data_IF_755767983705
#
_entry.id   IF_755767983705
#
_cell.length_a   1.000
_cell.length_b   1.000
_cell.length_c   1.000
_cell.angle_alpha   90.00
_cell.angle_beta   90.00
_cell.angle_gamma   90.00
#
_symmetry.space_group_name_H-M   'P 1'
#
loop_
_entity.id
_entity.type
_entity.pdbx_description
1 polymer ?
#
# COMPACT_ATOMS: atom_id res chain seq x y z
N UNK A 1 5.85 -13.48 22.50
CA UNK A 1 4.47 -13.31 21.36
C UNK A 1 3.27 -13.17 22.21
N UNK A 2 2.59 -13.04 21.16
CA UNK A 2 0.63 -13.05 21.32
C UNK A 2 0.23 -15.26 21.58
N UNK A 3 1.16 -15.29 20.41
CA UNK A 3 0.96 -17.19 20.79
C UNK A 3 1.25 -17.98 22.05
N UNK A 4 2.59 -17.25 22.27
CA UNK A 4 2.98 -17.96 23.79
C UNK A 4 2.17 -17.43 25.05
N UNK A 5 1.49 -16.19 25.19
CA UNK A 5 0.24 -15.29 26.02
C UNK A 5 -0.76 -16.46 26.00
N UNK A 6 -1.25 -16.70 24.84
CA UNK A 6 -2.43 -17.59 24.42
C UNK A 6 -2.17 -18.96 25.10
N UNK A 7 -1.16 -19.84 25.23
CA UNK A 7 -0.38 -21.52 25.77
C UNK A 7 -0.48 -21.41 27.16
N UNK A 8 0.29 -20.05 27.65
CA UNK A 8 0.45 -19.77 28.62
C UNK A 8 -0.79 -19.28 30.05
N UNK A 9 -1.69 -18.44 29.53
CA UNK A 9 -3.20 -18.16 30.01
C UNK A 9 -3.67 -18.44 28.97
N UNK A 10 -4.59 -19.60 29.34
CA UNK A 10 -6.28 -19.73 28.17
C UNK A 10 -7.19 -19.00 28.72
N UNK A 11 -7.87 -18.46 27.90
CA UNK A 11 -9.30 -17.13 28.42
C UNK A 11 -8.76 -16.31 28.55
N UNK A 12 -7.37 -16.02 28.97
CA UNK A 12 -6.86 -14.49 29.14
C UNK A 12 -7.63 -13.46 28.09
N UNK A 13 -7.42 -13.74 27.17
CA UNK A 13 -8.13 -12.95 25.80
C UNK A 13 -9.39 -12.67 25.85
N UNK A 14 -10.46 -13.52 26.17
CA UNK A 14 -11.55 -13.91 25.95
C UNK A 14 -12.15 -13.16 27.43
N UNK A 15 -11.64 -13.06 28.68
CA UNK A 15 -12.14 -12.12 29.76
C UNK A 15 -11.75 -10.76 29.31
N UNK A 16 -10.58 -10.96 28.56
CA UNK A 16 -10.50 -9.13 28.05
C UNK A 16 -11.58 -8.87 27.24
N UNK A 17 -12.04 -9.40 26.15
CA UNK A 17 -12.55 -9.39 25.14
C UNK A 17 -14.40 -8.82 25.86
N UNK A 18 -14.93 -9.69 26.81
CA UNK A 18 -15.94 -9.02 27.58
C UNK A 18 -16.13 -7.68 28.41
N UNK A 19 -14.69 -7.35 28.47
CA UNK A 19 -14.98 -5.43 28.85
C UNK A 19 -14.75 -4.57 27.85
N UNK A 20 -14.43 -5.60 26.39
CA UNK A 20 -14.55 -4.28 25.44
C UNK A 20 -15.86 -3.78 24.85
N UNK A 21 -16.06 -2.43 24.93
CA UNK A 21 -17.72 -2.32 24.57
C UNK A 21 -17.82 -2.12 22.62
N UNK A 22 -16.76 -2.09 22.37
CA UNK A 22 -16.30 -1.74 20.86
C UNK A 22 -15.25 -1.74 20.55
N UNK A 23 -14.69 -1.44 19.16
CA UNK A 23 -13.13 -1.26 18.26
C UNK A 23 -13.68 -0.12 17.43
N UNK A 24 -12.64 1.12 16.98
CA UNK A 24 -12.21 1.67 15.88
C UNK A 24 -11.78 1.28 15.06
N UNK A 25 -11.74 0.98 13.89
CA UNK A 25 -10.91 0.89 13.04
C UNK A 25 -10.24 1.98 11.85
N UNK A 26 -9.27 2.41 11.58
CA UNK A 26 -8.42 3.22 10.65
C UNK A 26 -8.21 3.13 9.26
N UNK A 27 -7.80 1.70 9.51
CA UNK A 27 -7.35 0.89 8.01
C UNK A 27 -8.21 -0.01 7.24
N UNK A 28 -7.63 0.22 5.73
CA UNK A 28 -8.29 -0.42 4.56
C UNK A 28 -8.48 -2.12 5.27
N UNK A 29 -7.46 -2.02 5.60
CA UNK A 29 -7.12 -4.02 5.83
C UNK A 29 -8.07 -4.24 7.02
N UNK A 30 -7.74 -3.29 7.93
CA UNK A 30 -8.43 -3.93 9.33
C UNK A 30 -9.68 -3.71 9.14
N UNK A 31 -10.30 -2.87 8.00
CA UNK A 31 -11.63 -2.34 8.18
C UNK A 31 -12.34 -3.98 7.50
N UNK A 32 -11.51 -4.34 6.13
CA UNK A 32 -12.22 -5.54 5.69
C UNK A 32 -12.42 -6.93 6.28
N UNK A 33 -10.85 -6.89 7.44
CA UNK A 33 -10.45 -8.19 8.44
C UNK A 33 -12.29 -8.16 9.20
N UNK A 34 -12.53 -7.17 9.56
CA UNK A 34 -13.66 -6.63 10.40
C UNK A 34 -14.62 -7.46 10.18
N UNK A 35 -14.66 -6.81 8.40
CA UNK A 35 -16.29 -7.18 8.25
C UNK A 35 -16.44 -8.75 7.67
N UNK A 36 -15.05 -9.48 7.51
CA UNK A 36 -15.10 -10.96 6.63
C UNK A 36 -15.59 -11.71 8.62
N UNK A 37 -14.96 -11.32 9.61
CA UNK A 37 -15.59 -11.82 10.96
C UNK A 37 -16.85 -11.39 11.31
N UNK A 38 -17.20 -10.31 10.81
CA UNK A 38 -18.87 -9.92 11.02
C UNK A 38 -19.46 -11.22 9.94
N UNK A 39 -19.32 -11.00 9.08
CA UNK A 39 -19.99 -12.42 8.28
C UNK A 39 -20.29 -13.68 8.72
N UNK A 40 -18.90 -13.86 8.83
CA UNK A 40 -18.61 -15.25 10.00
C UNK A 40 -19.14 -15.28 10.71
N UNK A 41 -19.77 -14.49 11.76
CA UNK A 41 -20.07 -14.77 12.80
C UNK A 41 -19.11 -14.42 13.96
N UNK A 42 -18.37 -14.60 13.87
CA UNK A 42 -17.05 -14.01 14.49
C UNK A 42 -16.76 -13.16 15.53
N UNK A 43 -17.11 -11.68 15.28
CA UNK A 43 -16.75 -10.63 15.91
C UNK A 43 -17.56 -10.58 16.84
N UNK A 44 -16.53 -10.31 17.86
CA UNK A 44 -16.79 -10.31 19.55
C UNK A 44 -17.52 -9.07 20.23
N UNK A 45 -17.31 -8.23 19.38
CA UNK A 45 -17.64 -6.55 19.88
C UNK A 45 -17.94 -5.85 18.71
N UNK A 46 -18.56 -4.84 18.77
CA UNK A 46 -18.82 -3.71 17.48
C UNK A 46 -17.43 -3.30 16.96
N UNK A 47 -17.50 -3.42 16.12
CA UNK A 47 -16.40 -2.42 15.33
C UNK A 47 -17.15 -1.23 14.44
N UNK A 48 -16.57 0.12 14.41
CA UNK A 48 -16.83 0.89 13.53
C UNK A 48 -15.59 1.51 12.99
N UNK A 49 -15.99 1.35 11.45
CA UNK A 49 -15.00 1.50 10.74
C UNK A 49 -14.95 3.06 9.96
N UNK A 50 -13.71 3.36 10.89
CA UNK A 50 -13.44 5.59 11.08
C UNK A 50 -12.63 5.64 8.96
N UNK A 51 -12.19 4.56 9.01
CA UNK A 51 -11.19 4.49 7.57
C UNK A 51 -12.07 5.25 6.51
N UNK A 52 -13.38 5.27 6.22
CA UNK A 52 -13.67 5.40 5.43
C UNK A 52 -14.51 6.60 5.69
N UNK A 53 -14.35 7.38 7.04
CA UNK A 53 -15.08 8.25 7.04
C UNK A 53 -14.28 9.25 6.08
N UNK A 54 -14.93 10.66 5.53
CA UNK A 54 -14.48 11.97 4.24
C UNK A 54 -13.03 12.34 4.99
N UNK A 55 -13.22 12.75 6.36
CA UNK A 55 -11.90 13.63 6.92
C UNK A 55 -10.88 12.80 7.31
N UNK A 56 -10.77 10.95 6.86
CA UNK A 56 -9.57 10.01 7.21
C UNK A 56 -9.38 9.85 5.79
N UNK A 57 -10.14 9.22 5.12
CA UNK A 57 -9.80 8.46 3.85
C UNK A 57 -9.27 9.69 2.62
N UNK A 58 -9.74 10.96 2.47
CA UNK A 58 -9.65 11.80 1.61
C UNK A 58 -8.42 12.23 2.36
N UNK A 59 -7.80 12.71 2.97
CA UNK A 59 -7.24 13.61 3.67
C UNK A 59 -5.57 12.66 3.80
N UNK A 60 -6.11 11.47 4.99
CA UNK A 60 -4.54 10.82 5.56
C UNK A 60 -4.14 9.59 4.56
N UNK A 61 -5.17 8.62 4.08
CA UNK A 61 -4.55 8.05 2.81
C UNK A 61 -4.14 8.77 1.52
N UNK A 62 -4.29 10.07 1.56
CA UNK A 62 -4.04 10.90 0.04
C UNK A 62 -2.62 11.93 0.79
N UNK A 63 -2.68 12.73 1.47
CA UNK A 63 -2.13 13.37 1.93
C UNK A 63 -0.80 13.01 2.84
N UNK A 64 -1.13 11.81 3.98
CA UNK A 64 0.00 11.73 4.63
C UNK A 64 0.75 10.25 3.98
N UNK A 65 0.25 9.82 2.75
CA UNK A 65 1.44 8.84 1.95
C UNK A 65 1.92 9.90 1.03
N UNK A 66 1.54 10.94 0.94
CA UNK A 66 2.45 11.96 -0.06
C UNK A 66 3.60 12.78 0.55
N UNK A 67 3.60 12.89 1.78
CA UNK A 67 4.40 13.31 2.81
C UNK A 67 5.47 11.86 2.95
N UNK A 68 5.14 10.99 3.25
CA UNK A 68 5.51 9.97 4.08
C UNK A 68 6.46 9.11 2.95
N UNK A 69 5.92 8.85 1.60
CA UNK A 69 6.72 8.10 0.57
C UNK A 69 8.37 8.92 0.34
N UNK A 70 8.31 10.07 -0.50
CA UNK A 70 9.10 10.51 -0.56
C UNK A 70 10.15 10.72 0.64
N UNK A 71 10.27 10.79 1.96
CA UNK A 71 10.93 11.17 3.14
C UNK A 71 11.33 9.73 3.42
N UNK A 72 10.40 8.62 3.32
CA UNK A 72 11.40 7.45 3.38
C UNK A 72 11.81 6.51 2.42
N UNK A 73 11.80 7.43 1.28
CA UNK A 73 12.98 6.91 0.03
C UNK A 73 13.51 7.34 0.38
N UNK A 74 14.02 9.22 0.57
CA UNK A 74 15.23 9.51 0.66
C UNK A 74 16.27 8.92 1.97
N UNK A 75 15.11 8.57 2.61
CA UNK A 75 16.20 8.40 4.32
C UNK A 75 16.60 7.13 3.92
N UNK A 76 15.78 6.01 3.56
CA UNK A 76 16.46 4.60 3.45
C UNK A 76 17.56 4.15 2.19
N UNK A 77 17.82 5.39 1.22
CA UNK A 77 18.33 5.32 0.09
C UNK A 77 19.26 6.48 -0.39
N UNK A 78 19.28 7.33 0.37
CA UNK A 78 20.08 8.72 0.06
C UNK A 78 20.34 8.99 -1.50
N UNK A 79 18.82 8.56 -2.81
CA UNK A 79 18.91 9.03 -3.43
C UNK A 79 18.26 10.03 -4.51
N UNK A 80 19.04 10.71 -5.28
CA UNK A 80 18.65 11.85 -6.01
C UNK A 80 17.12 11.74 -6.87
N UNK A 81 15.76 12.01 -6.85
CA UNK A 81 14.38 11.72 -6.82
C UNK A 81 14.75 12.51 -8.29
N UNK A 82 15.08 13.61 -8.59
CA UNK A 82 14.69 14.60 -9.84
C UNK A 82 15.71 13.61 -11.12
N UNK A 83 14.92 13.58 -12.43
CA UNK A 83 15.40 13.35 -13.52
C UNK A 83 14.63 11.41 -13.14
N UNK A 84 14.52 10.82 -12.70
CA UNK A 84 14.26 9.70 -12.59
C UNK A 84 12.87 9.64 -12.98
N UNK A 85 12.76 8.09 -13.36
CA UNK A 85 11.03 7.19 -13.64
C UNK A 85 11.25 6.81 -12.67
N UNK A 86 9.95 7.13 -12.03
CA UNK A 86 8.74 6.48 -10.84
C UNK A 86 7.63 5.94 -11.55
N UNK A 87 7.18 4.62 -11.27
CA UNK A 87 6.24 3.43 -11.13
C UNK A 87 5.16 3.47 -10.02
N UNK A 88 4.35 3.95 -9.86
CA UNK A 88 3.10 4.03 -9.14
C UNK A 88 1.94 2.63 -9.46
N UNK A 89 2.54 1.69 -9.42
CA UNK A 89 1.48 0.73 -9.10
C UNK A 89 0.07 1.24 -7.78
N UNK A 90 -1.13 1.15 -8.73
CA UNK A 90 -2.47 1.80 -8.08
C UNK A 90 -2.40 3.37 -8.20
N UNK A 91 -3.72 3.91 -8.56
CA UNK A 91 -4.35 5.01 -8.45
C UNK A 91 -5.68 5.43 -7.58
N UNK A 92 -5.46 4.81 -6.28
CA UNK A 92 -6.40 4.87 -5.48
C UNK A 92 -5.96 5.85 -4.46
N UNK A 93 -6.33 6.33 -3.54
CA UNK A 93 -6.07 7.88 -2.90
C UNK A 93 -4.69 7.82 -2.66
N UNK A 94 -4.05 6.29 -2.13
CA UNK A 94 -2.53 6.34 -1.48
C UNK A 94 -1.71 6.63 -2.73
N UNK A 95 -2.06 6.24 -4.07
CA UNK A 95 -1.60 6.28 -5.41
C UNK A 95 -1.79 8.02 -5.82
N UNK A 96 -2.64 8.50 -5.94
CA UNK A 96 -2.99 9.45 -6.37
C UNK A 96 -2.16 10.74 -5.26
N UNK A 97 -1.49 10.72 -3.92
CA UNK A 97 -0.57 11.36 -3.26
C UNK A 97 0.87 11.15 -3.44
N UNK A 98 0.78 9.50 -3.87
CA UNK A 98 2.01 9.09 -4.07
C UNK A 98 2.67 9.74 -5.16
N UNK A 99 1.88 9.75 -6.58
CA UNK A 99 2.19 10.18 -7.41
C UNK A 99 2.79 11.58 -7.45
N UNK A 100 1.71 12.22 -6.95
CA UNK A 100 1.93 13.89 -6.85
C UNK A 100 3.18 14.11 -6.01
N UNK A 101 3.30 13.46 -5.12
CA UNK A 101 4.78 13.89 -4.14
C UNK A 101 5.99 13.52 -5.33
N UNK A 102 6.25 12.15 -5.90
CA UNK A 102 7.06 11.88 -6.71
C UNK A 102 7.32 12.91 -7.84
N UNK A 103 6.19 13.47 -8.31
CA UNK A 103 6.05 14.77 -9.57
C UNK A 103 6.75 15.62 -9.26
N UNK A 104 6.35 16.27 -7.52
CA UNK A 104 6.65 17.20 -6.82
C UNK A 104 8.27 17.34 -6.95
N UNK A 105 8.90 15.99 -6.38
CA UNK A 105 9.99 15.95 -6.24
C UNK A 105 10.80 15.88 -7.86
N UNK A 106 10.38 15.42 -8.77
CA UNK A 106 10.88 15.80 -10.16
C UNK A 106 11.30 14.44 -10.31
N UNK A 107 10.23 13.70 -10.42
CA UNK A 107 9.98 12.80 -11.45
C UNK A 107 9.63 12.65 -12.65
N UNK A 108 9.56 11.66 -13.42
CA UNK A 108 8.92 11.57 -14.27
C UNK A 108 8.09 10.20 -14.19
N UNK A 109 6.65 10.19 -14.14
CA UNK A 109 5.67 9.67 -13.20
C UNK A 109 4.92 9.00 -14.18
N UNK A 110 5.18 7.22 -13.90
CA UNK A 110 4.08 6.32 -14.68
C UNK A 110 3.12 5.86 -13.28
N UNK A 111 1.94 5.28 -14.03
CA UNK A 111 1.04 5.08 -13.07
C UNK A 111 0.59 3.72 -13.92
N UNK A 112 0.62 2.58 -12.96
CA UNK A 112 -0.55 0.95 -13.28
C UNK A 112 -1.51 0.85 -12.49
N UNK A 113 -2.64 1.15 -13.16
CA UNK A 113 -3.77 0.65 -12.81
C UNK A 113 -4.60 -0.21 -13.45
N UNK A 114 -5.83 -1.27 -13.04
CA UNK A 114 -6.74 -2.21 -13.03
C UNK A 114 -8.22 -1.51 -13.29
N UNK A 115 -8.65 -0.48 -12.41
CA UNK A 115 -9.83 0.30 -12.62
C UNK A 115 -9.90 1.07 -13.60
N UNK A 116 -10.66 1.25 -14.38
CA UNK A 116 -10.19 2.10 -15.91
C UNK A 116 -11.16 3.58 -15.51
N UNK A 117 -11.51 3.65 -14.51
CA UNK A 117 -11.95 4.77 -13.91
C UNK A 117 -10.66 5.63 -12.87
N UNK A 118 -9.80 4.74 -12.21
CA UNK A 118 -8.47 5.39 -11.84
C UNK A 118 -7.42 5.91 -12.50
N UNK A 119 -7.35 5.14 -13.77
CA UNK A 119 -6.73 5.24 -14.53
C UNK A 119 -6.91 6.28 -15.29
N UNK A 120 -8.21 6.67 -16.00
CA UNK A 120 -8.94 7.74 -16.89
C UNK A 120 -8.20 9.09 -15.96
N UNK A 121 -8.75 9.25 -14.57
CA UNK A 121 -8.37 10.15 -13.48
C UNK A 121 -6.76 10.46 -13.86
N UNK A 122 -5.83 9.03 -13.45
CA UNK A 122 -4.10 9.41 -14.00
C UNK A 122 -3.98 10.80 -15.02
N UNK A 123 -4.56 9.85 -16.38
CA UNK A 123 -4.68 10.39 -17.57
C UNK A 123 -5.21 11.82 -17.36
N UNK A 124 -6.11 12.19 -17.08
CA UNK A 124 -6.25 13.76 -16.82
C UNK A 124 -5.88 14.65 -15.77
N UNK A 125 -4.76 13.96 -15.35
CA UNK A 125 -3.41 14.67 -14.14
C UNK A 125 -2.33 14.45 -15.06
N UNK A 126 -2.43 14.08 -15.67
CA UNK A 126 -1.45 14.43 -16.73
C UNK A 126 0.10 13.21 -16.42
N UNK A 127 -0.64 12.05 -15.63
CA UNK A 127 0.70 10.79 -15.81
C UNK A 127 -0.11 10.02 -17.01
N UNK A 128 1.41 9.47 -17.68
CA UNK A 128 1.51 8.41 -18.74
C UNK A 128 0.94 7.15 -17.58
N UNK A 129 -0.13 6.27 -18.20
CA UNK A 129 -0.99 5.05 -17.59
C UNK A 129 -0.40 4.17 -18.84
N UNK A 130 0.08 3.08 -18.04
CA UNK A 130 0.95 1.74 -18.43
C UNK A 130 1.00 0.60 -17.85
N UNK A 131 1.34 -0.71 -18.22
CA UNK A 131 1.27 -2.15 -18.02
C UNK A 131 2.21 -2.05 -16.80
N UNK A 132 2.32 -3.07 -16.24
CA UNK A 132 3.83 -3.27 -15.18
C UNK A 132 4.83 -3.84 -15.93
N UNK A 133 4.57 -4.56 -17.36
CA UNK A 133 5.31 -5.03 -17.95
C UNK A 133 5.88 -4.08 -18.71
N UNK A 134 4.96 -3.03 -19.58
CA UNK A 134 5.75 -2.24 -19.99
C UNK A 134 6.66 -0.97 -19.52
N UNK A 135 6.33 -0.79 -17.89
CA UNK A 135 6.57 -0.04 -17.23
C UNK A 135 8.32 -0.49 -16.38
N UNK A 136 8.30 -2.17 -16.41
CA UNK A 136 9.13 -2.73 -15.64
C UNK A 136 10.58 -2.36 -16.37
N UNK A 137 11.30 -2.15 -17.59
CA UNK A 137 12.06 -1.88 -17.97
C UNK A 137 12.62 -0.43 -17.98
N UNK A 138 11.48 0.41 -17.59
CA UNK A 138 11.71 2.04 -17.70
C UNK A 138 11.58 2.50 -16.42
N UNK A 139 11.48 1.80 -15.27
CA UNK A 139 11.58 2.48 -14.18
C UNK A 139 12.48 2.96 -13.42
N UNK A 140 12.94 3.39 -12.71
CA UNK A 140 14.47 3.59 -11.68
C UNK A 140 13.83 3.32 -10.69
N UNK A 141 12.29 4.01 -9.76
CA UNK A 141 12.03 3.87 -8.80
C UNK A 141 10.49 3.11 -8.62
N UNK A 142 9.87 1.69 -8.25
CA UNK A 142 8.64 1.75 -8.41
C UNK A 142 7.86 1.38 -6.55
N UNK A 143 6.91 1.69 -6.77
CA UNK A 143 5.81 2.07 -5.33
C UNK A 143 4.55 1.08 -5.41
N UNK A 144 4.35 0.13 -4.72
CA UNK A 144 3.26 -0.36 -5.06
C UNK A 144 2.18 0.17 -4.04
N UNK A 145 0.78 0.68 -3.96
CA UNK A 145 -0.02 1.29 -3.33
C UNK A 145 -1.17 0.98 -3.67
N UNK A 146 -1.52 -0.21 -3.48
CA UNK A 146 -3.10 -1.24 -3.89
C UNK A 146 -3.40 -1.70 -2.75
N UNK A 147 -2.65 -2.30 -1.68
CA UNK A 147 -3.04 -3.21 -0.73
C UNK A 147 -3.51 -4.41 -1.21
N UNK A 148 -3.35 -4.67 -2.47
CA UNK A 148 -3.53 -6.27 -3.28
C UNK A 148 -2.24 -7.57 -3.06
N UNK A 149 -2.42 -8.08 -3.61
CA UNK A 149 -0.90 -9.58 -4.09
C UNK A 149 -0.64 -9.47 -4.86
N UNK A 150 1.39 -9.76 -5.24
CA UNK A 150 2.10 -9.68 -6.27
C UNK A 150 1.52 -9.05 -7.38
N UNK A 151 1.44 -7.47 -6.61
CA UNK A 151 1.18 -6.24 -7.96
C UNK A 151 2.60 -6.42 -8.34
N UNK A 152 4.17 -6.41 -7.83
CA UNK A 152 5.36 -6.58 -8.50
C UNK A 152 5.78 -8.11 -8.40
N UNK A 153 5.96 -8.98 -9.83
CA UNK A 153 6.41 -10.20 -9.38
C UNK A 153 7.54 -10.43 -10.11
N UNK A 154 8.33 -11.63 -9.45
CA UNK A 154 9.62 -12.01 -9.84
C UNK A 154 10.38 -11.76 -11.28
N UNK A 155 8.86 -11.52 -12.25
CA UNK A 155 9.37 -11.81 -13.82
C UNK A 155 9.21 -10.12 -14.07
N UNK A 156 7.85 -9.45 -13.35
CA UNK A 156 8.65 -7.71 -13.66
C UNK A 156 10.68 -7.47 -12.72
N UNK A 157 10.25 -7.60 -11.91
CA UNK A 157 11.85 -7.59 -10.91
C UNK A 157 13.49 -7.81 -12.04
N UNK A 158 12.99 -8.72 -12.69
CA UNK A 158 13.86 -9.58 -13.57
C UNK A 158 14.17 -8.55 -15.14
N UNK A 159 12.88 -8.03 -15.38
CA UNK A 159 12.92 -7.10 -16.46
C UNK A 159 13.36 -5.49 -15.73
N UNK A 160 13.20 -5.17 -14.76
CA UNK A 160 14.24 -4.03 -14.05
C UNK A 160 15.53 -3.84 -14.42
N UNK A 161 15.65 -2.45 -14.28
CA UNK A 161 17.12 -2.05 -14.44
C UNK A 161 18.08 -2.01 -13.22
N UNK A 162 19.31 -2.15 -13.38
CA UNK A 162 19.88 -2.71 -12.60
C UNK A 162 20.10 -1.35 -11.59
N UNK A 163 19.66 -1.60 -9.98
CA UNK A 163 19.95 -1.02 -9.15
C UNK A 163 18.14 -0.08 -8.87
N UNK A 164 17.40 -0.88 -9.30
CA UNK A 164 15.86 -0.13 -9.96
C UNK A 164 15.64 -0.16 -7.78
N UNK A 165 14.80 0.89 -7.64
CA UNK A 165 14.52 0.64 -6.07
C UNK A 165 12.81 0.63 -6.08
N UNK A 166 12.97 -0.94 -5.34
CA UNK A 166 11.20 -1.48 -4.94
C UNK A 166 10.93 -1.19 -4.15
N UNK A 167 10.12 -0.76 -3.75
CA UNK A 167 9.25 -0.10 -2.06
C UNK A 167 7.98 -0.06 -2.31
N UNK A 168 7.55 -0.67 -0.92
CA UNK A 168 6.01 -0.66 -0.75
C UNK A 168 5.60 0.54 0.38
N UNK A 169 4.09 1.31 -0.13
CA UNK A 169 3.78 2.21 0.97
C UNK A 169 2.18 1.62 1.40
N UNK A 170 1.59 0.72 0.65
CA UNK A 170 0.67 -0.02 0.95
C UNK A 170 0.57 -0.89 2.09
N UNK A 171 -0.62 -1.46 3.08
CA UNK A 171 0.23 -2.09 3.94
C UNK A 171 0.61 -3.49 4.13
N UNK A 172 0.38 -4.16 3.21
CA UNK A 172 0.58 -5.57 2.75
C UNK A 172 2.26 -5.57 2.46
N UNK A 173 2.73 -6.54 2.99
CA UNK A 173 4.62 -7.15 2.30
C UNK A 173 4.92 -7.89 1.12
N UNK A 174 3.20 -8.62 1.31
CA UNK A 174 2.84 -9.88 -0.31
C UNK A 174 2.47 -9.07 -1.58
N UNK A 175 2.13 -7.59 -1.43
CA UNK A 175 2.55 -6.77 -3.08
C UNK A 175 3.34 -6.84 -4.28
N UNK A 176 4.74 -7.41 -3.26
CA UNK A 176 6.22 -7.33 -3.52
C UNK A 176 6.18 -9.10 -3.46
N UNK A 177 6.46 -9.76 -4.68
CA UNK A 177 7.37 -10.88 -4.77
C UNK A 177 8.66 -11.33 -3.69
N UNK A 178 8.97 -10.60 -2.64
CA UNK A 178 10.39 -10.64 -1.99
C UNK A 178 11.08 -11.72 -1.55
N UNK A 179 10.00 -13.09 -1.52
CA UNK A 179 10.50 -14.17 -1.07
C UNK A 179 10.79 -14.99 -2.27
N UNK A 180 10.14 -14.99 -3.64
CA UNK A 180 10.82 -15.52 -4.73
C UNK A 180 12.04 -14.66 -5.56
N UNK A 181 12.05 -13.28 -5.14
CA UNK A 181 13.74 -12.51 -5.21
C UNK A 181 14.35 -13.21 -4.47
N UNK A 182 14.80 -13.75 -2.56
CA UNK A 182 15.23 -13.93 -1.96
C UNK A 182 15.88 -15.52 -2.32
N UNK A 183 14.70 -16.26 -3.30
CA UNK A 183 15.25 -17.52 -3.92
C UNK A 183 16.02 -17.62 -4.91
N UNK A 184 15.91 -16.79 -5.64
CA UNK A 184 16.77 -16.44 -7.16
C UNK A 184 17.93 -16.47 -7.00
#
# INVERSE_FOLDING_TARGET
SIGKRVESKPGWYSQIAKNIKGVTEETTTGVHRLCEMAREGKLLFPAINVNDSVTKSKFDNKYGCRESLVDGIRRATDVMMAGKVAVVAGYGDVGKGSAESLRSAGCRVLVTEIDPICALQACMEGFEVVSMEDAASRGDIFVTTTGNIDVITLDHMRAMKDRAIVCNIGHFDNEIQVAALKNY
#
